data_IF_214344310976
#
_entry.id   IF_214344310976
#
_cell.length_a   1.000
_cell.length_b   1.000
_cell.length_c   1.000
_cell.angle_alpha   90.00
_cell.angle_beta   90.00
_cell.angle_gamma   90.00
#
_symmetry.space_group_name_H-M   'P 1'
#
loop_
_entity.id
_entity.type
_entity.pdbx_description
1 polymer ?
#
# COMPACT_ATOMS: atom_id res chain seq x y z
N UNK A 1 -57.90 8.76 -27.33
CA UNK A 1 -57.25 7.47 -26.71
C UNK A 1 -55.61 7.59 -26.77
N UNK A 2 -55.15 8.22 -27.47
CA UNK A 2 -53.42 8.68 -27.85
C UNK A 2 -53.22 9.64 -26.53
N UNK A 3 -53.33 10.70 -26.27
CA UNK A 3 -52.99 11.46 -25.19
C UNK A 3 -53.09 10.71 -24.09
N UNK A 4 -54.01 9.68 -23.55
CA UNK A 4 -54.10 8.89 -22.50
C UNK A 4 -53.11 7.99 -22.25
N UNK A 5 -52.41 7.32 -23.35
CA UNK A 5 -51.20 6.24 -23.21
C UNK A 5 -50.37 6.75 -22.92
N UNK A 6 -50.08 8.10 -23.67
CA UNK A 6 -48.70 8.95 -23.53
C UNK A 6 -48.63 9.49 -22.14
N UNK A 7 -49.76 9.50 -21.21
CA UNK A 7 -49.60 10.07 -20.12
C UNK A 7 -49.08 8.58 -19.23
N UNK A 8 -49.53 7.73 -19.56
CA UNK A 8 -49.90 6.88 -18.40
C UNK A 8 -48.12 6.34 -18.61
N UNK A 9 -47.70 6.17 -19.72
CA UNK A 9 -46.17 5.82 -20.36
C UNK A 9 -45.03 6.67 -19.33
N UNK A 10 -45.60 8.03 -19.40
CA UNK A 10 -44.90 8.74 -18.82
C UNK A 10 -44.27 8.97 -17.16
N UNK A 11 -46.08 8.89 -16.96
CA UNK A 11 -45.40 8.44 -15.34
C UNK A 11 -45.33 7.08 -15.19
N UNK A 12 -45.56 6.20 -15.83
CA UNK A 12 -44.70 4.48 -15.52
C UNK A 12 -42.99 5.21 -15.88
N UNK A 13 -42.57 5.85 -16.66
CA UNK A 13 -41.28 5.86 -16.93
C UNK A 13 -40.89 6.56 -15.33
N UNK A 14 -41.20 7.78 -15.17
CA UNK A 14 -40.74 8.34 -13.74
C UNK A 14 -40.89 7.52 -12.31
N UNK A 15 -41.81 6.44 -12.24
CA UNK A 15 -41.48 5.87 -11.18
C UNK A 15 -40.61 4.50 -10.78
N UNK A 16 -40.83 3.90 -12.50
CA UNK A 16 -39.04 2.84 -11.92
C UNK A 16 -37.79 2.81 -11.65
N UNK A 17 -37.14 4.54 -11.34
CA UNK A 17 -36.46 4.64 -11.08
C UNK A 17 -36.50 4.77 -9.57
N UNK A 18 -37.64 5.72 -8.94
CA UNK A 18 -37.62 5.63 -7.63
C UNK A 18 -37.98 4.26 -6.93
N UNK A 19 -38.29 3.30 -7.33
CA UNK A 19 -38.57 1.80 -7.23
C UNK A 19 -36.93 1.19 -7.03
N UNK A 20 -35.80 1.40 -7.84
CA UNK A 20 -34.74 1.12 -8.28
C UNK A 20 -34.08 1.57 -6.50
N UNK A 21 -33.98 3.01 -6.57
CA UNK A 21 -33.75 3.53 -5.39
C UNK A 21 -33.76 3.00 -4.47
N UNK A 22 -34.81 3.30 -4.01
CA UNK A 22 -35.62 2.36 -2.68
C UNK A 22 -35.63 0.77 -2.36
N UNK A 23 -35.06 0.09 -3.20
CA UNK A 23 -34.54 -1.09 -3.49
C UNK A 23 -32.75 -1.34 -3.11
N UNK A 24 -32.05 -0.35 -3.66
CA UNK A 24 -31.18 -0.22 -3.61
C UNK A 24 -30.66 0.62 -2.18
N UNK A 25 -31.30 1.12 -1.57
CA UNK A 25 -31.09 1.75 0.11
C UNK A 25 -31.40 0.71 0.69
N UNK A 26 -32.68 -0.31 0.62
CA UNK A 26 -32.71 -1.33 1.49
C UNK A 26 -31.73 -2.23 1.68
N UNK A 27 -30.90 -3.25 0.35
CA UNK A 27 -30.07 -3.53 -0.29
C UNK A 27 -28.41 -3.20 0.86
N UNK A 28 -28.56 -1.60 0.67
CA UNK A 28 -26.83 -0.93 1.59
C UNK A 28 -27.08 -1.07 3.15
N UNK A 29 -28.40 -0.74 3.90
CA UNK A 29 -28.87 -1.42 4.92
C UNK A 29 -28.21 -2.64 5.44
N UNK A 30 -29.00 -3.69 4.70
CA UNK A 30 -28.33 -4.65 4.70
C UNK A 30 -27.08 -5.23 5.21
N UNK A 31 -26.24 -4.67 3.83
CA UNK A 31 -24.84 -4.90 3.65
C UNK A 31 -23.94 -4.03 5.07
N UNK A 32 -24.34 -2.77 5.17
CA UNK A 32 -23.76 -2.39 6.56
C UNK A 32 -24.04 -3.00 7.91
N UNK A 33 -25.44 -3.44 8.05
CA UNK A 33 -25.81 -4.43 9.13
C UNK A 33 -24.63 -5.59 9.43
N UNK A 34 -25.17 -6.67 8.04
CA UNK A 34 -23.79 -7.39 8.12
C UNK A 34 -22.12 -7.21 8.42
N UNK A 35 -21.53 -5.93 7.53
CA UNK A 35 -20.17 -5.39 8.06
C UNK A 35 -20.20 -5.32 9.78
N UNK A 36 -20.81 -4.35 9.92
CA UNK A 36 -20.99 -4.26 11.90
C UNK A 36 -21.01 -5.54 12.42
N UNK A 37 -21.88 -6.77 11.80
CA UNK A 37 -21.98 -7.49 12.91
C UNK A 37 -20.08 -8.68 12.38
N UNK A 38 -19.85 -8.37 11.51
CA UNK A 38 -18.52 -9.27 10.93
C UNK A 38 -17.57 -8.55 11.87
N UNK A 39 -17.80 -6.77 11.95
CA UNK A 39 -16.34 -6.32 12.88
C UNK A 39 -17.03 -6.22 14.33
N UNK A 40 -17.99 -6.42 14.79
CA UNK A 40 -17.91 -6.93 16.31
C UNK A 40 -17.61 -8.40 16.58
N UNK A 41 -17.95 -9.26 15.64
CA UNK A 41 -17.31 -10.24 15.91
C UNK A 41 -15.89 -10.52 15.72
N UNK A 42 -15.15 -9.73 14.60
CA UNK A 42 -13.65 -9.95 14.67
C UNK A 42 -12.90 -8.91 15.58
N UNK A 43 -13.71 -7.48 16.50
CA UNK A 43 -13.24 -7.27 17.90
C UNK A 43 -13.85 -8.20 19.08
N UNK A 44 -14.27 -8.77 19.29
CA UNK A 44 -14.46 -10.30 19.59
C UNK A 44 -13.71 -10.89 20.16
N UNK A 45 -12.89 -11.56 18.92
CA UNK A 45 -12.01 -12.73 18.78
C UNK A 45 -10.53 -12.30 19.09
N UNK A 46 -10.97 -10.96 18.45
CA UNK A 46 -8.98 -10.36 18.83
C UNK A 46 -8.89 -9.62 20.57
N UNK A 47 -10.33 -9.47 21.02
CA UNK A 47 -10.21 -9.13 22.74
C UNK A 47 -9.92 -10.78 23.19
N UNK A 48 -10.14 -12.05 22.63
CA UNK A 48 -10.41 -13.28 23.48
C UNK A 48 -8.99 -13.61 22.91
N UNK A 49 -8.16 -13.04 21.85
CA UNK A 49 -7.09 -13.47 21.44
C UNK A 49 -5.74 -12.68 22.29
N UNK A 50 -5.60 -11.49 22.93
CA UNK A 50 -5.65 -10.84 23.58
C UNK A 50 -5.11 -10.82 25.18
N UNK A 51 -6.68 -10.80 25.56
CA UNK A 51 -7.05 -12.29 26.50
C UNK A 51 -5.92 -13.48 27.00
N UNK A 52 -6.35 -14.23 26.03
CA UNK A 52 -5.32 -15.52 25.97
C UNK A 52 -4.15 -14.95 26.12
N UNK A 53 -2.93 -14.17 25.05
CA UNK A 53 -1.71 -14.20 25.04
C UNK A 53 -1.76 -13.15 26.34
N UNK A 54 -2.42 -12.42 27.08
CA UNK A 54 -2.10 -11.58 28.03
C UNK A 54 -2.13 -12.64 29.66
N UNK A 55 -3.00 -13.84 29.12
CA UNK A 55 -2.84 -14.96 30.19
C UNK A 55 -1.71 -15.99 30.76
N UNK A 56 -0.68 -15.76 29.79
CA UNK A 56 0.18 -16.68 29.22
C UNK A 56 1.62 -16.58 29.30
N UNK A 57 2.23 -16.38 30.62
CA UNK A 57 3.42 -16.65 30.79
C UNK A 57 3.43 -18.78 31.57
N UNK A 58 2.49 -18.83 31.80
CA UNK A 58 1.60 -20.29 31.62
C UNK A 58 1.31 -20.90 30.50
N UNK A 59 1.16 -20.45 29.16
CA UNK A 59 1.08 -21.30 28.18
C UNK A 59 2.52 -21.63 27.89
N UNK A 60 3.64 -20.94 27.98
CA UNK A 60 4.58 -21.42 27.62
C UNK A 60 4.97 -22.65 28.49
N UNK A 61 4.79 -22.72 29.72
CA UNK A 61 4.62 -24.24 30.85
C UNK A 61 3.81 -25.19 30.25
N UNK A 62 3.11 -24.72 30.11
CA UNK A 62 1.77 -25.76 29.22
C UNK A 62 1.71 -26.27 27.89
N UNK A 63 2.78 -25.17 27.38
CA UNK A 63 2.92 -26.06 25.62
C UNK A 63 4.50 -26.47 25.57
N UNK A 64 5.37 -26.41 26.89
CA UNK A 64 6.35 -27.16 27.51
C UNK A 64 6.40 -28.24 27.54
N UNK A 65 4.79 -28.62 28.73
CA UNK A 65 4.61 -30.00 29.35
C UNK A 65 3.96 -30.50 28.00
N UNK A 66 3.37 -30.35 27.66
CA UNK A 66 2.65 -30.46 25.91
C UNK A 66 3.66 -31.64 25.13
N UNK A 67 4.77 -30.32 24.44
CA UNK A 67 5.42 -30.97 23.79
C UNK A 67 6.48 -32.07 24.71
N UNK A 68 6.78 -32.07 26.10
CA UNK A 68 7.03 -33.22 26.62
C UNK A 68 6.88 -34.62 26.89
N UNK A 69 5.30 -33.95 26.89
CA UNK A 69 4.34 -35.51 26.73
C UNK A 69 4.54 -36.04 25.41
N UNK A 70 4.19 -35.16 24.50
CA UNK A 70 4.51 -35.77 22.89
C UNK A 70 6.07 -36.28 22.20
N UNK A 71 6.89 -35.73 23.09
CA UNK A 71 8.19 -36.11 23.03
C UNK A 71 8.39 -37.42 23.28
N UNK A 72 8.38 -37.67 24.67
CA UNK A 72 8.67 -39.24 25.75
C UNK A 72 8.46 -40.32 25.27
N UNK A 73 7.05 -40.34 23.85
CA UNK A 73 7.39 -41.93 23.23
C UNK A 73 8.68 -42.03 22.23
N UNK A 74 9.00 -40.77 21.81
CA UNK A 74 10.01 -40.67 20.76
C UNK A 74 11.48 -40.64 21.52
N UNK A 75 11.49 -40.19 22.36
CA UNK A 75 12.54 -40.28 23.40
C UNK A 75 12.72 -41.95 24.03
N UNK A 76 11.85 -42.48 24.65
CA UNK A 76 11.57 -44.37 24.64
C UNK A 76 12.37 -45.08 23.63
N UNK A 77 12.23 -44.18 22.56
CA UNK A 77 12.24 -46.01 21.49
C UNK A 77 14.53 -45.59 21.50
N UNK A 78 15.00 -46.89 21.58
CA UNK A 78 16.30 -47.45 22.16
C UNK A 78 17.61 -46.83 20.76
N UNK A 79 17.61 -45.93 20.57
CA UNK A 79 18.45 -45.31 19.62
C UNK A 79 18.94 -43.79 20.62
N UNK A 80 20.14 -44.12 21.80
CA UNK A 80 20.34 -42.84 22.12
C UNK A 80 21.51 -42.00 21.60
N UNK A 81 22.10 -42.07 20.69
CA UNK A 81 22.87 -41.30 19.59
C UNK A 81 22.73 -40.48 18.73
N UNK A 82 21.22 -40.87 18.54
CA UNK A 82 20.20 -39.84 17.65
C UNK A 82 19.75 -38.87 18.46
N UNK A 83 18.95 -39.41 19.58
CA UNK A 83 18.35 -38.16 20.48
C UNK A 83 18.98 -37.23 20.75
N UNK A 84 20.53 -37.94 21.33
CA UNK A 84 21.36 -36.57 21.85
C UNK A 84 22.02 -35.77 20.75
N UNK A 85 22.33 -36.41 19.85
CA UNK A 85 22.55 -35.05 18.71
C UNK A 85 21.43 -34.56 18.28
N UNK A 86 20.29 -34.57 18.22
CA UNK A 86 18.90 -33.86 18.26
C UNK A 86 18.55 -32.88 18.71
N UNK A 87 18.63 -33.23 20.33
CA UNK A 87 18.52 -32.25 21.43
C UNK A 87 20.20 -31.49 21.64
N UNK A 88 21.06 -31.68 20.89
CA UNK A 88 22.52 -30.53 20.45
C UNK A 88 22.26 -29.55 19.74
N UNK A 89 21.38 -30.28 18.51
CA UNK A 89 21.50 -29.42 17.37
C UNK A 89 20.24 -28.50 17.74
N UNK A 90 19.17 -28.84 18.61
CA UNK A 90 17.69 -28.09 18.82
C UNK A 90 18.58 -26.89 19.71
N UNK A 91 19.45 -27.20 21.24
CA UNK A 91 20.10 -25.89 21.85
C UNK A 91 21.12 -25.31 20.92
N UNK A 92 21.58 -26.09 20.28
CA UNK A 92 23.07 -24.83 19.74
C UNK A 92 21.56 -24.08 18.72
N UNK A 93 20.78 -24.36 17.98
CA UNK A 93 19.57 -23.14 17.12
C UNK A 93 19.09 -22.52 18.21
N UNK A 94 18.56 -22.72 19.30
CA UNK A 94 17.86 -22.05 20.08
C UNK A 94 18.99 -20.74 21.24
N UNK A 95 20.54 -21.47 21.50
CA UNK A 95 21.00 -20.20 21.63
C UNK A 95 21.95 -19.03 20.55
N UNK A 96 21.74 -20.11 19.24
CA UNK A 96 22.12 -19.07 18.25
C UNK A 96 21.26 -18.04 17.72
N UNK A 97 19.79 -18.40 18.13
CA UNK A 97 18.22 -17.35 17.92
C UNK A 97 18.60 -16.65 18.93
N UNK A 98 18.69 -16.80 20.30
CA UNK A 98 18.53 -16.31 21.41
C UNK A 98 19.53 -14.95 21.66
N UNK A 99 20.50 -15.50 20.88
CA UNK A 99 21.99 -14.35 20.77
C UNK A 99 21.79 -13.36 19.48
N UNK A 100 21.50 -13.67 18.66
CA UNK A 100 20.78 -12.91 17.60
C UNK A 100 19.79 -12.20 18.07
N UNK A 101 18.95 -12.86 18.38
CA UNK A 101 17.90 -11.74 19.07
C UNK A 101 18.08 -10.62 20.13
N UNK A 102 18.97 -10.95 21.16
CA UNK A 102 19.66 -9.97 22.24
C UNK A 102 21.15 -8.69 21.41
N UNK A 103 20.89 -9.73 20.40
CA UNK A 103 22.16 -8.75 19.47
C UNK A 103 21.23 -7.74 19.06
N UNK A 104 20.27 -8.36 17.96
CA UNK A 104 19.01 -7.23 17.29
C UNK A 104 18.43 -6.11 18.52
N UNK A 105 18.06 -6.67 19.72
CA UNK A 105 17.69 -5.83 20.81
C UNK A 105 18.64 -4.62 20.90
N UNK A 106 19.96 -5.24 21.54
CA UNK A 106 21.35 -4.42 22.00
C UNK A 106 21.80 -3.38 20.61
N UNK A 107 21.47 -3.98 19.51
CA UNK A 107 21.57 -2.90 18.39
C UNK A 107 20.40 -2.18 18.16
N UNK A 108 19.32 -2.30 18.12
CA UNK A 108 18.06 -1.28 18.02
C UNK A 108 17.92 -0.40 19.36
N UNK A 109 18.36 -0.66 20.40
CA UNK A 109 18.57 0.49 21.45
C UNK A 109 19.65 1.09 21.47
N UNK A 110 20.78 0.73 20.55
CA UNK A 110 21.97 1.49 20.55
C UNK A 110 21.50 3.02 19.43
N UNK A 111 21.04 1.80 18.15
CA UNK A 111 20.52 2.86 17.10
C UNK A 111 19.36 3.99 17.54
N UNK A 112 18.33 3.76 18.59
CA UNK A 112 17.57 4.63 19.24
C UNK A 112 18.13 5.64 19.84
N UNK A 113 18.86 5.32 20.50
CA UNK A 113 20.21 6.39 21.62
C UNK A 113 20.70 6.64 20.79
N UNK A 114 21.28 6.57 19.65
CA UNK A 114 22.23 7.56 18.46
C UNK A 114 20.99 8.27 17.83
N UNK A 115 19.98 8.00 17.43
CA UNK A 115 18.84 8.66 16.81
C UNK A 115 18.33 9.72 17.76
N UNK A 116 18.17 9.40 19.04
CA UNK A 116 18.02 10.36 19.91
C UNK A 116 18.90 11.42 20.50
N UNK A 117 20.25 11.10 20.26
CA UNK A 117 20.90 11.96 20.72
C UNK A 117 21.39 13.18 19.30
N UNK A 118 21.53 12.72 18.07
CA UNK A 118 21.49 13.41 16.71
C UNK A 118 20.00 14.09 16.78
N UNK A 119 18.61 13.65 17.09
CA UNK A 119 17.92 14.27 16.98
C UNK A 119 17.99 15.56 18.43
N UNK A 120 18.65 15.51 19.49
CA UNK A 120 18.54 16.60 20.18
C UNK A 120 19.75 17.19 19.58
N UNK A 121 20.33 17.05 19.02
CA UNK A 121 21.37 17.99 18.35
C UNK A 121 21.04 19.09 16.68
N UNK A 122 19.72 18.63 16.68
CA UNK A 122 19.20 18.79 15.21
C UNK A 122 18.80 20.48 15.21
N UNK A 123 19.86 21.33 15.87
CA UNK A 123 19.75 22.92 15.89
C UNK A 123 20.72 23.40 14.94
N UNK A 124 21.87 22.26 14.23
CA UNK A 124 22.98 22.96 13.14
C UNK A 124 23.59 22.42 12.61
N UNK A 125 22.83 22.30 11.14
CA UNK A 125 23.67 20.52 10.25
C UNK A 125 25.13 20.62 9.91
N UNK A 126 25.92 21.53 10.21
CA UNK A 126 27.14 21.02 9.96
C UNK A 126 27.24 20.37 11.06
N UNK A 127 26.73 20.45 12.58
CA UNK A 127 27.32 19.15 13.58
C UNK A 127 26.50 17.96 13.27
N UNK A 128 25.31 17.93 12.13
CA UNK A 128 24.75 16.70 11.76
C UNK A 128 25.82 16.22 10.83
N UNK A 129 26.60 16.66 10.16
CA UNK A 129 27.29 16.24 8.87
C UNK A 129 28.50 15.84 9.58
N UNK A 130 29.59 16.09 10.78
CA UNK A 130 30.28 15.75 11.43
C UNK A 130 29.79 15.04 12.37
N UNK A 131 28.99 14.54 12.67
CA UNK A 131 28.44 13.43 13.86
C UNK A 131 27.92 12.05 13.16
N UNK A 132 27.32 12.35 12.06
CA UNK A 132 27.41 11.13 11.03
C UNK A 132 28.60 10.86 10.22
N UNK A 133 30.13 11.46 10.42
CA UNK A 133 30.75 11.25 9.77
C UNK A 133 31.66 10.62 10.32
N UNK A 134 31.59 10.70 11.88
CA UNK A 134 32.29 10.14 13.21
C UNK A 134 31.49 9.01 13.80
N UNK A 135 30.38 8.67 13.59
CA UNK A 135 29.31 7.73 13.45
C UNK A 135 29.89 6.56 12.39
N UNK A 136 29.89 6.61 11.66
CA UNK A 136 30.35 6.22 10.27
C UNK A 136 32.18 5.73 10.12
N UNK A 137 32.50 6.61 10.95
CA UNK A 137 34.11 6.53 11.28
C UNK A 137 34.66 4.67 11.90
N UNK A 138 33.85 4.38 12.74
CA UNK A 138 33.93 3.20 12.89
C UNK A 138 33.82 1.63 12.30
N UNK A 139 32.77 2.26 11.41
CA UNK A 139 31.89 1.71 10.63
C UNK A 139 32.62 1.46 9.04
N UNK A 140 33.69 2.08 8.97
CA UNK A 140 34.96 2.07 8.34
C UNK A 140 36.22 1.64 8.32
N UNK A 141 36.30 1.46 9.59
CA UNK A 141 37.38 1.11 10.21
C UNK A 141 37.38 -0.61 10.38
N UNK A 142 36.34 -1.45 10.30
CA UNK A 142 35.52 -2.84 9.98
C UNK A 142 35.85 -3.15 8.99
N UNK A 143 36.14 -2.99 7.98
CA UNK A 143 35.84 -2.77 6.38
C UNK A 143 36.72 -3.86 6.00
N UNK A 144 37.64 -4.82 6.65
CA UNK A 144 38.57 -5.73 5.04
C UNK A 144 37.27 -6.79 5.14
N UNK A 145 36.42 -7.59 5.86
CA UNK A 145 36.08 -8.88 6.14
C UNK A 145 34.54 -8.67 5.77
N UNK A 146 33.74 -7.63 5.78
CA UNK A 146 32.23 -7.59 6.17
C UNK A 146 31.28 -6.85 4.32
N UNK A 147 32.53 -6.26 3.55
CA UNK A 147 32.11 -5.11 2.87
C UNK A 147 31.04 -5.34 1.55
N UNK A 148 31.10 -6.90 1.05
CA UNK A 148 29.53 -6.96 0.80
C UNK A 148 28.90 -7.52 1.37
N UNK A 149 28.58 -7.95 2.29
CA UNK A 149 27.22 -8.50 2.88
C UNK A 149 26.84 -7.10 3.64
N UNK A 150 27.25 -6.13 3.92
CA UNK A 150 26.82 -4.94 4.41
C UNK A 150 26.80 -3.83 3.09
N UNK A 151 26.82 -4.22 2.35
CA UNK A 151 26.59 -3.28 0.92
C UNK A 151 25.58 -4.15 0.60
N UNK A 152 25.38 -5.24 0.39
CA UNK A 152 24.19 -6.07 -0.34
C UNK A 152 23.17 -5.43 0.61
N UNK A 153 23.54 -5.59 2.39
CA UNK A 153 21.97 -5.49 3.07
C UNK A 153 21.45 -4.53 2.71
N UNK A 154 22.66 -3.23 2.84
CA UNK A 154 22.29 -1.72 2.43
C UNK A 154 21.33 -1.34 0.90
N UNK A 155 22.42 -2.16 0.04
CA UNK A 155 21.78 -1.94 -1.25
C UNK A 155 20.44 -2.97 -1.61
N UNK A 156 20.13 -3.89 -0.60
CA UNK A 156 18.22 -4.77 -0.57
C UNK A 156 18.09 -3.70 -0.46
N UNK A 157 18.37 -3.19 1.23
CA UNK A 157 17.41 -2.25 2.43
C UNK A 157 17.03 -1.22 1.43
N UNK A 158 18.12 -0.15 0.58
CA UNK A 158 17.76 0.66 -0.08
C UNK A 158 17.35 0.77 -1.37
N UNK A 159 17.32 -0.57 -1.86
CA UNK A 159 16.70 -0.65 -3.51
C UNK A 159 14.97 -0.04 -3.37
N UNK A 160 14.26 -0.56 -3.25
CA UNK A 160 12.56 -0.10 -3.04
C UNK A 160 13.00 1.71 -3.19
N UNK A 161 14.01 2.61 -2.55
CA UNK A 161 13.90 3.66 -2.00
C UNK A 161 14.60 4.45 -3.46
N UNK A 162 15.54 3.96 -3.92
CA UNK A 162 16.11 4.03 -4.97
C UNK A 162 15.61 3.95 -5.94
N UNK A 163 14.91 2.69 -6.01
CA UNK A 163 13.94 2.53 -7.42
C UNK A 163 12.87 3.62 -7.49
N UNK A 164 12.08 4.10 -5.86
CA UNK A 164 10.79 5.10 -6.11
C UNK A 164 11.56 6.09 -6.67
N UNK A 165 12.98 6.67 -6.27
CA UNK A 165 13.41 7.65 -6.55
C UNK A 165 13.58 8.35 -7.94
N UNK A 166 14.26 6.85 -8.62
CA UNK A 166 14.16 6.54 -10.22
C UNK A 166 12.99 6.91 -10.85
N UNK A 167 12.06 5.82 -10.60
CA UNK A 167 10.68 6.22 -11.33
C UNK A 167 10.21 7.41 -11.06
N UNK A 168 10.65 7.85 -10.02
CA UNK A 168 9.96 9.44 -9.96
C UNK A 168 11.13 10.56 -10.79
N UNK A 169 11.99 9.91 -10.81
CA UNK A 169 12.81 11.37 -11.90
C UNK A 169 12.54 11.17 -13.05
N UNK A 170 12.71 9.67 -14.02
CA UNK A 170 11.73 9.21 -14.82
C UNK A 170 10.83 9.60 -15.45
N UNK A 171 9.46 9.77 -14.53
CA UNK A 171 8.54 10.44 -14.91
C UNK A 171 8.51 11.76 -14.98
N UNK A 172 9.33 12.79 -14.57
CA UNK A 172 9.39 13.77 -14.12
C UNK A 172 10.17 14.57 -15.53
N UNK A 173 10.64 13.83 -16.30
CA UNK A 173 11.34 14.07 -17.47
C UNK A 173 10.86 13.46 -18.15
N UNK A 174 8.96 13.11 -18.58
CA UNK A 174 8.44 13.28 -19.84
C UNK A 174 8.27 14.28 -20.53
N UNK A 175 8.66 14.61 -21.69
CA UNK A 175 7.90 15.86 -22.52
C UNK A 175 7.11 15.28 -23.21
N UNK A 176 5.89 16.18 -23.41
CA UNK A 176 4.75 16.35 -24.20
C UNK A 176 5.26 16.61 -25.32
N UNK A 177 4.93 15.96 -26.64
CA UNK A 177 4.91 16.45 -27.93
C UNK A 177 3.59 16.33 -28.52
N UNK A 178 2.86 16.99 -28.38
CA UNK A 178 1.35 17.06 -29.12
C UNK A 178 -0.32 17.49 -28.24
N UNK A 179 -1.04 17.62 -29.05
CA UNK A 179 -2.26 17.95 -28.15
C UNK A 179 -2.97 16.69 -28.20
N UNK A 180 -4.27 16.65 -27.92
CA UNK A 180 -5.79 15.65 -27.76
C UNK A 180 -4.86 14.19 -28.08
N UNK A 181 -4.58 14.38 -29.50
CA UNK A 181 -4.28 12.46 -29.91
C UNK A 181 -2.76 11.88 -29.22
N UNK A 182 -2.23 13.31 -28.52
CA UNK A 182 -0.59 12.28 -27.89
C UNK A 182 -0.77 12.21 -26.65
N UNK A 183 -2.28 12.16 -25.94
CA UNK A 183 -2.58 11.37 -24.70
C UNK A 183 -2.67 9.90 -23.94
N UNK A 184 -2.83 9.25 -25.71
CA UNK A 184 -2.54 7.80 -24.94
C UNK A 184 -0.86 7.37 -24.96
N UNK A 185 -0.32 7.84 -25.96
CA UNK A 185 1.66 7.96 -26.10
C UNK A 185 1.71 8.50 -25.14
N UNK A 186 1.27 9.52 -24.22
CA UNK A 186 2.14 9.93 -22.93
C UNK A 186 1.33 8.82 -21.66
N UNK A 187 0.49 8.40 -21.45
CA UNK A 187 0.11 7.43 -21.05
C UNK A 187 0.75 5.83 -20.92
N UNK A 188 0.92 5.49 -21.94
CA UNK A 188 2.25 4.26 -22.48
C UNK A 188 3.41 4.77 -22.20
N UNK A 189 4.03 6.06 -22.31
CA UNK A 189 5.04 6.29 -21.99
C UNK A 189 5.46 5.79 -20.26
N UNK A 190 4.12 7.05 -19.76
CA UNK A 190 4.21 7.03 -18.00
C UNK A 190 4.09 5.30 -17.24
N UNK A 191 3.07 4.56 -18.24
CA UNK A 191 2.81 3.30 -18.00
C UNK A 191 4.32 2.63 -17.76
N UNK A 192 5.19 2.58 -19.15
CA UNK A 192 6.22 2.05 -19.26
C UNK A 192 7.42 2.09 -18.03
N UNK A 193 7.61 3.19 -17.75
CA UNK A 193 8.66 3.83 -16.99
C UNK A 193 7.76 3.60 -15.18
N UNK A 194 6.78 3.80 -14.79
CA UNK A 194 5.96 3.44 -13.88
C UNK A 194 6.21 1.90 -13.88
N UNK A 195 6.57 0.77 -14.66
CA UNK A 195 6.22 -0.27 -14.65
C UNK A 195 4.52 -0.88 -14.34
N UNK A 196 3.55 -0.31 -14.95
CA UNK A 196 2.06 0.06 -14.63
C UNK A 196 1.51 -1.01 -15.50
N UNK A 197 0.38 -1.74 -15.30
CA UNK A 197 0.11 -3.08 -16.25
C UNK A 197 -0.77 -1.90 -16.79
N UNK A 198 -1.98 -0.84 -16.40
CA UNK A 198 -2.58 -0.15 -16.56
C UNK A 198 -2.50 1.03 -16.34
N UNK A 199 -2.66 2.33 -17.17
CA UNK A 199 -3.09 3.78 -17.05
C UNK A 199 -3.95 4.38 -17.61
N UNK A 200 -5.32 4.79 -17.14
CA UNK A 200 -6.14 5.43 -17.24
C UNK A 200 -6.52 6.94 -16.94
N UNK A 201 -7.11 8.12 -17.87
CA UNK A 201 -7.12 8.53 -17.08
C UNK A 201 -8.87 9.02 -17.04
N UNK A 202 -9.40 9.46 -16.36
CA UNK A 202 -10.59 9.81 -16.32
C UNK A 202 -11.16 11.03 -16.04
N UNK A 203 -12.28 11.85 -16.31
CA UNK A 203 -12.54 12.92 -15.82
C UNK A 203 -13.47 12.81 -14.51
N UNK A 204 -14.19 13.91 -13.91
CA UNK A 204 -14.69 13.93 -13.07
C UNK A 204 -16.28 13.33 -12.99
N UNK A 205 -16.96 12.97 -13.87
CA UNK A 205 -17.74 12.16 -13.97
C UNK A 205 -17.49 10.76 -14.21
N UNK A 206 -16.11 10.37 -14.09
CA UNK A 206 -15.55 8.74 -14.33
C UNK A 206 -15.68 8.21 -15.76
N UNK A 207 -16.40 9.67 -16.65
CA UNK A 207 -15.53 8.90 -17.96
C UNK A 207 -13.81 8.82 -18.26
N UNK A 208 -13.99 7.72 -19.01
CA UNK A 208 -12.16 7.56 -19.14
C UNK A 208 -11.89 8.84 -20.73
N UNK A 209 -11.13 9.25 -20.35
CA UNK A 209 -10.52 9.94 -21.52
C UNK A 209 -9.59 10.30 -22.35
N UNK A 210 -8.72 8.59 -21.80
CA UNK A 210 -7.32 8.31 -22.22
C UNK A 210 -6.92 7.11 -21.52
N UNK A 211 -6.42 6.06 -22.39
CA UNK A 211 -6.01 5.15 -21.51
C UNK A 211 -4.38 4.74 -22.15
N UNK A 212 -3.70 3.97 -21.71
CA UNK A 212 -2.21 3.21 -22.20
C UNK A 212 -3.24 2.25 -23.00
N UNK A 213 -2.20 1.81 -24.32
CA UNK A 213 -2.79 0.81 -25.35
C UNK A 213 -2.84 -0.49 -24.74
N UNK A 214 -2.14 -0.82 -23.37
CA UNK A 214 -2.53 -2.45 -22.80
C UNK A 214 -3.15 -1.99 -21.78
N UNK A 215 -4.10 -1.29 -21.52
CA UNK A 215 -4.81 -0.85 -20.28
C UNK A 215 -5.85 -1.43 -20.58
N UNK A 216 -6.15 -2.03 -18.89
CA UNK A 216 -7.38 -3.53 -19.41
C UNK A 216 -8.23 -3.23 -18.26
N UNK A 217 -9.92 -3.28 -18.42
CA UNK A 217 -10.59 -2.89 -17.59
C UNK A 217 -10.97 -1.77 -17.39
N UNK A 218 -10.72 -1.17 -18.80
CA UNK A 218 -10.79 0.63 -18.52
C UNK A 218 -11.84 1.64 -18.03
N UNK A 219 -13.20 0.87 -18.09
CA UNK A 219 -14.17 1.24 -17.63
C UNK A 219 -14.54 1.26 -15.84
N UNK A 220 -13.86 -0.02 -15.52
CA UNK A 220 -13.85 -0.74 -14.01
C UNK A 220 -13.25 0.29 -13.41
N UNK A 221 -12.18 0.65 -13.80
CA UNK A 221 -10.95 1.71 -13.66
C UNK A 221 -11.96 3.06 -13.26
N UNK A 222 -12.06 3.40 -14.52
CA UNK A 222 -12.73 4.89 -14.42
C UNK A 222 -13.77 4.75 -13.23
N UNK A 223 -14.42 4.28 -13.44
CA UNK A 223 -15.94 3.80 -12.57
C UNK A 223 -15.38 4.08 -10.94
N UNK A 224 -14.37 2.83 -10.67
CA UNK A 224 -13.76 3.18 -9.27
C UNK A 224 -13.14 4.06 -9.06
N UNK A 225 -12.36 5.06 -9.82
CA UNK A 225 -11.96 6.12 -9.88
C UNK A 225 -13.22 7.42 -9.24
N UNK A 226 -14.57 7.26 -10.12
CA UNK A 226 -15.47 7.88 -10.07
C UNK A 226 -15.83 7.96 -8.10
N UNK A 227 -15.89 6.52 -7.86
CA UNK A 227 -16.73 6.57 -6.26
C UNK A 227 -15.75 7.13 -5.58
N UNK A 228 -14.35 7.09 -6.02
CA UNK A 228 -13.47 7.86 -4.79
C UNK A 228 -13.29 9.04 -5.02
N UNK A 229 -13.26 9.93 -6.41
CA UNK A 229 -14.00 11.15 -6.25
C UNK A 229 -15.61 11.41 -4.96
N UNK A 230 -16.34 10.80 -5.33
CA UNK A 230 -17.30 10.75 -4.30
C UNK A 230 -16.80 10.89 -2.93
N UNK A 231 -16.14 10.09 -2.42
CA UNK A 231 -15.46 10.09 -1.17
C UNK A 231 -14.79 11.42 -1.26
N UNK A 232 -14.19 11.84 -1.63
CA UNK A 232 -13.42 12.54 -1.66
C UNK A 232 -14.46 14.25 -1.30
N UNK A 233 -14.88 14.15 -2.61
CA UNK A 233 -16.03 15.48 -1.93
C UNK A 233 -16.85 15.60 -0.98
N UNK A 234 -17.36 14.48 -0.34
CA UNK A 234 -18.02 14.31 0.56
C UNK A 234 -17.10 14.23 1.85
N UNK A 235 -15.77 14.05 2.17
CA UNK A 235 -14.86 14.45 2.94
C UNK A 235 -14.62 16.02 3.10
N UNK A 236 -14.50 16.78 2.13
CA UNK A 236 -14.81 18.34 1.94
C UNK A 236 -15.82 18.71 2.66
N UNK A 237 -17.29 18.47 1.95
CA UNK A 237 -18.71 18.49 2.55
C UNK A 237 -18.89 18.73 4.12
N UNK A 238 -18.31 17.60 4.62
CA UNK A 238 -18.18 17.31 6.04
C UNK A 238 -16.82 17.85 7.22
N UNK A 239 -16.24 18.77 6.25
CA UNK A 239 -15.10 19.83 7.11
C UNK A 239 -13.75 18.57 6.96
N UNK A 240 -14.06 17.51 6.97
CA UNK A 240 -12.47 16.59 6.71
C UNK A 240 -11.61 16.70 5.55
N UNK A 241 -10.61 16.55 6.31
CA UNK A 241 -9.18 16.64 4.56
C UNK A 241 -9.91 15.55 3.21
N UNK A 242 -9.36 16.52 2.71
CA UNK A 242 -9.93 15.68 1.11
C UNK A 242 -8.76 14.64 0.50
N UNK A 243 -8.69 13.73 0.34
CA UNK A 243 -8.00 12.68 0.12
C UNK A 243 -7.91 13.02 -1.53
N UNK A 244 -6.49 13.42 -1.71
CA UNK A 244 -6.15 13.15 -3.25
C UNK A 244 -5.21 11.63 -3.57
N UNK A 245 -5.20 10.82 -2.78
CA UNK A 245 -5.03 9.35 -3.65
C UNK A 245 -5.32 8.53 -2.81
N UNK A 246 -5.51 7.20 -3.45
CA UNK A 246 -6.20 6.22 -2.26
C UNK A 246 -5.19 4.62 -3.44
N UNK A 247 -4.85 4.24 -2.75
CA UNK A 247 -4.34 2.59 -2.93
C UNK A 247 -5.13 1.76 -2.65
N UNK A 248 -5.60 1.06 -3.22
CA UNK A 248 -5.97 -0.64 -3.37
C UNK A 248 -5.49 -1.76 -3.73
N UNK A 249 -5.48 -2.73 -2.42
CA UNK A 249 -4.72 -3.94 -2.89
C UNK A 249 -5.83 -4.93 -3.45
N UNK A 250 -5.81 -5.65 -4.24
CA UNK A 250 -7.06 -6.86 -4.42
C UNK A 250 -6.27 -8.27 -4.12
N UNK A 251 -7.24 -9.41 -4.03
CA UNK A 251 -7.27 -10.65 -4.29
C UNK A 251 -6.18 -10.84 -5.10
N UNK A 252 -6.29 -10.91 -6.45
CA UNK A 252 -5.21 -10.93 -7.47
C UNK A 252 -3.60 -10.45 -7.19
N UNK A 253 -3.41 -9.67 -5.52
CA UNK A 253 -2.39 -9.11 -5.39
C UNK A 253 -1.95 -8.25 -6.59
N UNK A 254 -2.95 -7.20 -6.98
CA UNK A 254 -2.76 -5.92 -7.74
C UNK A 254 -2.88 -4.92 -6.65
N UNK A 255 -2.17 -3.98 -6.79
CA UNK A 255 -2.14 -2.69 -6.53
C UNK A 255 -2.55 -1.53 -7.27
N UNK A 256 -3.87 -1.11 -7.36
CA UNK A 256 -4.35 -0.06 -8.13
C UNK A 256 -4.21 1.47 -7.49
N UNK A 257 -3.91 2.36 -7.77
CA UNK A 257 -3.56 3.74 -7.49
C UNK A 257 -4.70 4.48 -8.23
N UNK A 258 -5.25 5.50 -7.26
CA UNK A 258 -5.94 6.74 -7.99
C UNK A 258 -5.57 7.83 -7.40
N UNK A 259 -4.94 9.04 -8.50
CA UNK A 259 -4.58 10.14 -7.76
C UNK A 259 -5.50 10.98 -8.61
N UNK A 260 -6.29 12.19 -7.86
CA UNK A 260 -6.97 13.33 -8.08
C UNK A 260 -6.34 14.53 -8.58
N UNK A 261 -6.31 15.00 -9.30
CA UNK A 261 -5.80 16.24 -9.78
C UNK A 261 -6.82 17.74 -10.56
N UNK A 262 -6.94 18.72 -10.51
CA UNK A 262 -7.37 19.72 -11.12
C UNK A 262 -6.52 20.80 -12.40
N UNK A 263 -7.12 21.09 -13.53
CA UNK A 263 -6.72 21.46 -14.72
C UNK A 263 -7.98 22.83 -14.64
N UNK A 264 -7.65 23.60 -14.56
CA UNK A 264 -8.32 25.03 -14.35
C UNK A 264 -9.31 24.70 -13.34
N UNK A 265 -11.37 24.81 -13.74
CA UNK A 265 -11.57 24.30 -13.15
C UNK A 265 -12.30 22.78 -13.15
N UNK A 266 -11.98 22.26 -13.97
CA UNK A 266 -12.19 20.73 -14.26
C UNK A 266 -11.19 19.77 -13.05
N UNK A 267 -11.48 18.70 -13.27
CA UNK A 267 -11.40 17.36 -12.41
C UNK A 267 -10.98 16.23 -12.86
N UNK A 268 -9.79 15.93 -12.22
CA UNK A 268 -9.24 14.99 -13.29
C UNK A 268 -9.06 13.24 -12.47
N UNK A 269 -9.28 12.35 -12.76
CA UNK A 269 -8.47 11.21 -11.91
C UNK A 269 -7.73 10.36 -12.95
N UNK A 270 -6.22 10.00 -12.71
CA UNK A 270 -5.31 9.36 -13.27
C UNK A 270 -5.32 8.38 -11.80
N UNK A 271 -5.73 6.77 -12.96
CA UNK A 271 -5.97 5.83 -12.38
C UNK A 271 -4.91 4.39 -12.57
N UNK A 272 -3.64 4.37 -12.01
CA UNK A 272 -2.94 3.26 -12.24
C UNK A 272 -3.07 1.95 -11.83
N UNK A 273 -2.74 0.53 -12.12
CA UNK A 273 -2.60 -0.71 -11.89
C UNK A 273 -1.06 -1.32 -11.97
N UNK A 274 -0.82 -1.57 -11.05
CA UNK A 274 0.89 -2.55 -11.04
C UNK A 274 0.49 -3.96 -10.36
N UNK A 275 0.90 -5.08 -10.48
CA UNK A 275 1.07 -6.25 -10.48
C UNK A 275 2.25 -6.75 -9.27
N UNK A 276 2.09 -7.04 -8.51
CA UNK A 276 3.93 -7.60 -7.58
C UNK A 276 4.20 -6.47 -6.88
N UNK A 277 3.96 -5.14 -6.88
CA UNK A 277 4.80 -3.89 -6.68
C UNK A 277 3.91 -3.10 -5.53
N UNK A 278 4.50 -2.75 -4.68
CA UNK A 278 4.16 -1.76 -3.85
C UNK A 278 3.90 -0.27 -4.70
N UNK A 279 2.95 0.23 -4.39
CA UNK A 279 2.75 1.81 -4.72
C UNK A 279 2.55 2.74 -3.73
N UNK A 280 3.34 3.87 -3.99
CA UNK A 280 2.74 4.57 -2.95
C UNK A 280 1.88 5.51 -3.16
N UNK A 281 1.08 6.69 -2.18
CA UNK A 281 0.17 7.26 -2.79
C UNK A 281 0.60 8.61 -3.52
N UNK A 282 1.72 8.84 -3.45
CA UNK A 282 2.83 9.98 -4.18
C UNK A 282 3.12 9.17 -5.56
N UNK A 283 3.17 7.93 -6.20
CA UNK A 283 3.64 7.26 -6.94
C UNK A 283 3.34 7.92 -8.56
N UNK A 284 2.25 8.58 -8.67
CA UNK A 284 2.03 9.35 -10.08
C UNK A 284 2.05 10.61 -9.77
N UNK A 285 2.69 11.34 -8.78
CA UNK A 285 2.41 12.93 -8.74
C UNK A 285 3.72 13.31 -9.94
N UNK A 286 4.87 12.81 -10.40
CA UNK A 286 5.65 13.22 -11.27
C UNK A 286 5.28 13.42 -12.77
N UNK A 287 4.58 12.35 -13.07
CA UNK A 287 3.99 12.42 -13.94
C UNK A 287 2.62 13.15 -14.12
N UNK A 288 1.87 13.99 -13.29
CA UNK A 288 0.96 15.04 -13.14
C UNK A 288 1.06 16.34 -14.51
N UNK A 289 2.36 16.97 -13.89
CA UNK A 289 2.82 18.07 -14.91
C UNK A 289 2.59 17.97 -16.24
N UNK A 290 3.05 16.51 -16.71
CA UNK A 290 2.82 16.48 -17.75
C UNK A 290 1.53 16.13 -18.76
N UNK A 291 0.85 15.55 -18.00
CA UNK A 291 -1.16 15.21 -17.73
C UNK A 291 -1.33 16.48 -17.50
N UNK A 292 -1.37 17.75 -16.99
CA UNK A 292 -2.11 18.51 -17.03
C UNK A 292 -1.38 19.53 -18.18
N UNK A 293 -0.48 19.73 -18.66
CA UNK A 293 0.21 20.37 -20.02
C UNK A 293 -0.98 19.76 -20.80
N UNK A 294 -0.56 18.60 -21.13
CA UNK A 294 -1.30 18.08 -22.66
C UNK A 294 -2.91 17.78 -22.22
N UNK A 295 -3.53 18.62 -21.11
CA UNK A 295 -4.84 18.55 -20.91
C UNK A 295 -5.21 20.00 -20.92
N UNK A 296 -4.55 20.80 -20.58
CA UNK A 296 -3.91 22.13 -20.89
C UNK A 296 -4.23 22.92 -22.33
N UNK A 297 -3.64 21.94 -23.01
CA UNK A 297 -3.76 22.40 -24.61
C UNK A 297 -5.13 21.89 -25.38
N UNK A 298 -5.74 21.34 -24.53
CA UNK A 298 -7.32 21.05 -24.95
C UNK A 298 -8.43 22.27 -24.65
N UNK A 299 -8.23 23.09 -23.40
CA UNK A 299 -8.99 24.33 -23.59
C UNK A 299 -9.22 25.05 -24.32
N UNK A 300 -7.84 25.17 -24.69
CA UNK A 300 -7.83 26.01 -25.74
C UNK A 300 -7.67 25.72 -27.54
N UNK A 301 -8.43 24.24 -28.10
CA UNK A 301 -8.40 24.27 -29.65
C UNK A 301 -9.95 23.93 -29.75
#
# INVERSE_FOLDING_TARGET
MILTTITLAAIAAATLPVAGYLAGVRRGRRARAALRAAHASATARAEQAETARASGPDQRAVLSQELQRVLAPVLASPQPAAVEALQHELRALHDSISTRERGNDAFRDEVRTQLSTILRQAGNPEQLQRSLQKAMAPLLEHKQDGSSDLQRVITEALAPLLERERTGYELSTIRTSGGLGALPALLDTIAQKAALSSLVLSDEAGLPLAASSDARDVDALAGTAAFFLTLSDRAERTGQPRPLSSVLLDDANRMTIHRTFTVGAARYTLSGVARGRSLAPGALDPALLSVERALLQQDYS
#
